data_IF_483354163350
#
_entry.id   IF_483354163350
#
_cell.length_a   1.000
_cell.length_b   1.000
_cell.length_c   1.000
_cell.angle_alpha   90.00
_cell.angle_beta   90.00
_cell.angle_gamma   90.00
#
_symmetry.space_group_name_H-M   'P 1'
#
loop_
_entity.id
_entity.type
_entity.pdbx_description
1 polymer ?
#
# COMPACT_ATOMS: atom_id res chain seq x y z
N UNK A 1 -5.26 11.66 -17.05
CA UNK A 1 -4.15 12.20 -17.23
C UNK A 1 -3.84 10.98 -15.71
N UNK A 2 -2.57 10.47 -15.81
CA UNK A 2 -1.49 9.94 -14.54
C UNK A 2 -1.47 10.88 -13.79
N UNK A 3 -1.81 11.00 -12.32
CA UNK A 3 -1.30 11.70 -11.71
C UNK A 3 0.23 11.39 -11.07
N UNK A 4 0.99 11.61 -10.94
CA UNK A 4 2.51 11.56 -10.41
C UNK A 4 2.32 11.58 -9.09
N UNK A 5 2.51 10.62 -8.44
CA UNK A 5 2.33 10.90 -6.85
C UNK A 5 3.71 10.88 -6.35
N UNK A 6 4.06 11.60 -5.51
CA UNK A 6 5.27 11.87 -4.59
C UNK A 6 5.09 11.35 -2.89
N UNK A 7 5.96 9.87 -2.66
CA UNK A 7 5.20 9.50 -1.40
C UNK A 7 6.83 9.69 -0.72
N UNK A 8 7.13 10.31 -0.25
CA UNK A 8 8.07 10.30 1.22
C UNK A 8 8.55 9.22 2.00
N UNK A 9 9.39 8.56 1.57
CA UNK A 9 10.01 7.41 2.59
C UNK A 9 10.56 7.39 4.06
N UNK A 10 10.09 7.92 4.77
CA UNK A 10 11.09 7.71 6.11
C UNK A 10 11.77 6.44 6.71
N UNK A 11 13.16 6.45 6.12
CA UNK A 11 13.80 5.76 6.72
C UNK A 11 14.55 6.17 8.30
N UNK A 12 14.36 4.71 9.29
CA UNK A 12 14.51 4.59 10.31
C UNK A 12 15.88 3.64 10.49
N UNK A 13 16.72 3.97 10.43
CA UNK A 13 18.38 3.55 10.72
C UNK A 13 18.07 2.65 12.57
N UNK A 14 18.26 1.80 12.61
CA UNK A 14 18.98 1.44 13.92
C UNK A 14 20.33 2.53 14.84
N UNK A 15 19.96 3.28 15.38
CA UNK A 15 19.99 3.80 16.78
C UNK A 15 22.17 4.15 16.31
N UNK A 16 22.57 5.31 15.55
CA UNK A 16 23.48 5.97 16.32
C UNK A 16 23.84 7.54 16.24
N UNK A 17 24.21 8.14 17.20
CA UNK A 17 24.14 9.96 16.41
C UNK A 17 22.95 11.02 16.00
N UNK A 18 23.21 11.86 17.09
CA UNK A 18 21.97 13.14 16.84
C UNK A 18 22.18 13.85 15.63
N UNK A 19 22.93 13.80 14.23
CA UNK A 19 22.73 14.45 13.68
C UNK A 19 22.10 14.04 12.06
N UNK A 20 21.25 13.67 12.53
CA UNK A 20 19.78 12.77 11.28
C UNK A 20 19.63 13.78 10.30
N UNK A 21 20.90 13.93 9.78
CA UNK A 21 19.83 14.74 8.09
C UNK A 21 18.74 13.76 7.39
N UNK A 22 17.95 13.55 7.91
CA UNK A 22 16.69 12.46 7.59
C UNK A 22 16.99 12.45 5.90
N UNK A 23 17.72 11.38 5.01
CA UNK A 23 17.33 11.02 3.78
C UNK A 23 15.69 10.70 3.51
N UNK A 24 15.70 11.36 3.28
CA UNK A 24 13.84 11.55 2.41
C UNK A 24 14.04 11.42 0.89
N UNK A 25 14.06 10.05 0.94
CA UNK A 25 13.67 9.64 -0.30
C UNK A 25 12.37 9.70 -0.83
N UNK A 26 11.90 10.47 -2.25
CA UNK A 26 11.12 10.95 -3.51
C UNK A 26 10.64 10.02 -3.94
N UNK A 27 9.34 9.03 -4.03
CA UNK A 27 9.29 8.12 -4.98
C UNK A 27 8.05 7.99 -5.54
N UNK A 28 8.31 8.55 -6.95
CA UNK A 28 6.98 8.76 -7.50
C UNK A 28 6.35 7.49 -8.34
N UNK A 29 5.09 7.32 -8.10
CA UNK A 29 4.35 6.78 -8.28
C UNK A 29 2.80 7.17 -9.52
N UNK A 30 2.97 6.67 -10.49
CA UNK A 30 2.03 6.76 -11.46
C UNK A 30 1.11 5.96 -11.90
N UNK A 31 0.25 6.78 -10.97
CA UNK A 31 -0.87 6.17 -10.19
C UNK A 31 -2.41 5.33 -11.97
N UNK A 32 -2.75 4.51 -12.11
CA UNK A 32 -3.36 4.11 -13.30
C UNK A 32 -5.01 3.87 -12.65
N UNK A 33 -5.09 2.44 -13.47
CA UNK A 33 -7.06 2.06 -12.68
C UNK A 33 -7.34 1.79 -11.62
N UNK A 34 -8.56 2.26 -11.23
CA UNK A 34 -9.07 2.03 -9.55
C UNK A 34 -9.34 0.41 -10.01
N UNK A 35 -8.64 0.07 -8.71
CA UNK A 35 -9.31 -1.67 -8.25
C UNK A 35 -10.15 -1.82 -7.64
N UNK A 36 -10.66 -1.06 -7.11
CA UNK A 36 -11.32 -1.15 -5.96
C UNK A 36 -11.88 -0.21 -5.12
N UNK A 37 -12.81 0.06 -4.13
CA UNK A 37 -12.98 0.78 -3.10
C UNK A 37 -14.09 0.74 -2.45
N UNK A 38 -13.86 1.12 -0.72
CA UNK A 38 -14.83 0.89 0.16
C UNK A 38 -14.68 2.09 1.35
N UNK A 39 -15.24 1.20 2.50
CA UNK A 39 -15.05 2.37 3.61
C UNK A 39 -13.68 2.88 4.69
N UNK A 40 -12.64 2.41 3.83
CA UNK A 40 -11.29 2.28 4.03
C UNK A 40 -10.33 3.29 2.90
N UNK A 41 -11.26 3.55 2.03
CA UNK A 41 -10.82 4.44 1.04
C UNK A 41 -10.64 3.67 -0.59
N UNK A 42 -9.72 4.31 -1.64
CA UNK A 42 -9.71 3.41 -2.95
C UNK A 42 -8.21 2.67 -3.13
N UNK A 43 -8.41 1.64 -4.13
CA UNK A 43 -7.51 1.13 -4.33
C UNK A 43 -7.36 1.05 -5.98
N UNK A 44 -6.15 1.57 -6.33
CA UNK A 44 -5.42 2.23 -7.63
C UNK A 44 -4.16 0.64 -8.02
N UNK A 45 -3.92 0.20 -8.97
CA UNK A 45 -3.07 -0.64 -9.87
C UNK A 45 -2.00 0.98 -10.31
N UNK A 46 -0.98 0.92 -10.11
CA UNK A 46 -0.28 1.94 -10.02
C UNK A 46 1.35 1.53 -10.36
N UNK A 47 2.18 2.08 -10.81
CA UNK A 47 3.86 1.64 -11.38
C UNK A 47 4.69 2.55 -10.13
N UNK A 48 5.28 2.21 -9.91
CA UNK A 48 6.84 2.62 -9.36
C UNK A 48 7.67 2.85 -10.56
N UNK A 49 7.82 4.72 -10.51
CA UNK A 49 8.42 5.45 -11.37
C UNK A 49 9.68 4.55 -11.86
N UNK A 50 10.78 4.77 -10.86
CA UNK A 50 12.23 4.06 -10.86
C UNK A 50 12.40 2.54 -10.94
N UNK A 51 11.60 1.88 -10.43
CA UNK A 51 11.80 0.10 -10.45
C UNK A 51 10.91 0.00 -11.52
N UNK A 52 9.95 0.33 -11.98
CA UNK A 52 9.04 -0.15 -13.12
C UNK A 52 7.93 -0.94 -12.35
N UNK A 53 8.04 -0.95 -11.33
CA UNK A 53 7.46 -2.29 -10.04
C UNK A 53 5.75 -1.94 -10.39
N UNK A 54 4.83 -2.67 -10.76
CA UNK A 54 3.73 -2.60 -10.94
C UNK A 54 3.04 -2.65 -9.21
N UNK A 55 2.09 -2.07 -8.63
CA UNK A 55 2.17 -1.76 -7.03
C UNK A 55 0.64 -1.73 -6.79
N UNK A 56 -0.14 -1.97 -5.97
CA UNK A 56 -1.69 -1.42 -5.17
C UNK A 56 -1.34 -0.30 -4.50
N UNK A 57 -2.23 0.97 -5.30
CA UNK A 57 -2.16 2.01 -4.58
C UNK A 57 -3.41 2.66 -3.91
N UNK A 58 -3.10 1.97 -2.28
CA UNK A 58 -4.10 2.07 -1.86
C UNK A 58 -4.28 3.75 -1.09
N UNK A 59 -5.52 4.85 -1.70
CA UNK A 59 -5.45 6.06 -1.22
C UNK A 59 -6.67 6.38 0.00
N UNK A 60 -6.41 7.11 0.78
CA UNK A 60 -7.21 7.56 1.90
C UNK A 60 -7.40 9.02 2.43
N UNK A 61 -8.35 9.45 2.22
CA UNK A 61 -8.71 11.03 2.49
C UNK A 61 -8.46 11.03 4.16
N UNK A 62 -7.35 11.85 4.26
CA UNK A 62 -7.18 12.10 6.17
C UNK A 62 -6.51 13.49 6.00
N UNK A 63 -7.20 14.33 7.20
CA UNK A 63 -7.68 15.47 7.41
C UNK A 63 -5.55 15.94 7.68
N UNK A 64 -5.32 17.00 7.40
CA UNK A 64 -4.02 17.74 7.97
C UNK A 64 -3.77 16.94 9.45
N UNK A 65 -5.01 17.68 10.41
CA UNK A 65 -4.29 17.44 11.43
C UNK A 65 -5.00 16.11 12.16
N UNK A 66 -5.18 15.01 11.71
CA UNK A 66 -5.16 13.89 12.16
C UNK A 66 -4.26 12.97 13.08
N UNK A 67 -4.50 12.92 13.81
CA UNK A 67 -3.02 12.58 15.10
C UNK A 67 -3.19 11.18 14.64
N UNK A 68 -3.75 10.28 14.13
CA UNK A 68 -3.50 9.06 13.88
C UNK A 68 -3.92 8.17 12.78
N UNK A 69 -3.39 8.55 11.63
CA UNK A 69 -3.76 8.07 10.07
C UNK A 69 -3.93 6.55 9.85
N UNK A 70 -4.91 6.41 9.41
CA UNK A 70 -5.08 5.18 9.35
C UNK A 70 -4.24 3.73 8.84
N UNK A 71 -4.01 4.73 7.41
CA UNK A 71 -3.15 4.34 6.40
C UNK A 71 -1.25 4.01 6.72
N UNK A 72 -1.48 5.33 8.36
CA UNK A 72 0.03 5.21 8.60
C UNK A 72 -0.18 4.09 9.53
N UNK A 73 -1.12 3.76 10.51
CA UNK A 73 -1.43 2.25 11.32
C UNK A 73 -0.54 0.75 10.48
N UNK A 74 -2.03 0.76 9.80
CA UNK A 74 -1.87 -0.46 8.61
C UNK A 74 -0.39 -0.63 7.78
N UNK A 75 0.13 0.28 7.33
CA UNK A 75 1.67 0.26 6.74
C UNK A 75 2.68 -0.40 7.79
N UNK A 76 2.24 0.11 9.37
CA UNK A 76 3.24 -0.05 10.58
C UNK A 76 2.66 -1.44 10.93
N UNK A 77 1.55 -2.16 10.70
CA UNK A 77 1.38 -3.76 10.89
C UNK A 77 1.88 -4.53 9.66
N UNK A 78 1.56 -4.04 8.54
CA UNK A 78 1.96 -4.91 7.61
C UNK A 78 3.53 -5.04 7.65
N UNK A 79 3.94 -3.98 7.95
CA UNK A 79 5.77 -3.96 8.03
C UNK A 79 6.41 -4.45 9.21
N UNK A 80 5.52 -5.01 10.51
CA UNK A 80 6.18 -5.95 11.42
C UNK A 80 5.99 -7.27 10.95
N UNK A 81 4.92 -7.36 9.91
CA UNK A 81 4.32 -8.74 9.73
C UNK A 81 5.43 -8.64 8.34
N UNK A 82 5.56 -8.42 7.89
CA UNK A 82 6.85 -8.50 6.49
C UNK A 82 7.49 -9.64 6.89
N UNK A 83 7.73 -10.14 5.13
CA UNK A 83 8.65 -11.61 5.16
C UNK A 83 7.52 -13.27 5.41
N UNK A 84 6.61 -12.99 5.48
CA UNK A 84 5.30 -13.78 5.30
C UNK A 84 4.80 -14.27 3.94
N UNK A 85 4.55 -15.38 3.40
CA UNK A 85 4.29 -15.08 1.96
C UNK A 85 2.83 -14.74 2.02
N UNK A 86 2.42 -15.15 3.07
CA UNK A 86 0.40 -14.95 3.18
C UNK A 86 0.71 -13.03 3.37
N UNK A 87 1.44 -12.40 3.73
CA UNK A 87 1.19 -10.94 3.74
C UNK A 87 2.05 -9.99 3.17
N UNK A 88 0.88 -9.46 2.81
CA UNK A 88 1.96 -8.09 0.97
C UNK A 88 2.72 -7.56 1.50
N UNK A 89 4.22 -7.22 1.05
CA UNK A 89 4.46 -6.02 1.50
C UNK A 89 4.43 -4.77 1.00
N UNK A 90 5.06 -4.28 1.81
CA UNK A 90 4.61 -2.64 1.96
C UNK A 90 5.95 -1.86 1.45
N UNK A 91 5.61 -1.30 0.01
CA UNK A 91 7.21 -0.35 -0.46
C UNK A 91 7.16 0.87 -0.25
N UNK A 92 5.86 1.37 -0.01
CA UNK A 92 6.08 3.19 0.67
C UNK A 92 5.06 3.76 1.22
N UNK A 93 5.01 4.17 2.05
CA UNK A 93 3.95 5.10 3.04
C UNK A 93 4.09 7.08 2.68
N UNK A 94 3.25 7.24 2.62
CA UNK A 94 3.28 8.80 2.27
C UNK A 94 1.60 9.61 2.80
N UNK A 95 2.00 10.99 2.36
CA UNK A 95 1.19 11.63 2.76
C UNK A 95 1.19 12.84 1.56
N UNK A 96 -0.04 13.31 0.92
CA UNK A 96 0.24 14.25 -0.11
C UNK A 96 -1.50 15.29 0.18
N UNK A 97 -1.53 16.22 0.72
CA UNK A 97 -2.21 17.43 1.11
C UNK A 97 -3.43 16.62 2.26
N UNK A 98 -4.74 16.68 1.20
CA UNK A 98 -5.61 15.75 2.47
C UNK A 98 -5.49 14.27 1.84
N UNK A 99 -4.28 13.58 1.39
CA UNK A 99 -4.79 11.87 1.34
C UNK A 99 -3.47 11.40 2.07
N UNK A 100 -3.63 9.68 2.41
CA UNK A 100 -3.07 9.25 2.95
C UNK A 100 -2.82 8.19 1.75
N UNK A 101 -1.65 7.86 1.29
CA UNK A 101 -0.82 6.83 0.15
C UNK A 101 -0.06 5.54 0.97
N UNK A 102 -0.64 4.31 0.37
CA UNK A 102 0.21 3.69 0.71
C UNK A 102 0.45 2.53 -0.45
N UNK A 103 1.82 2.41 -0.91
CA UNK A 103 2.28 1.67 -1.99
C UNK A 103 2.47 0.06 -1.05
N UNK A 104 1.64 -0.78 -2.15
CA UNK A 104 1.97 -2.14 -1.07
C UNK A 104 2.25 -3.05 -2.72
N UNK A 105 2.49 -4.32 -2.14
CA UNK A 105 2.26 -5.51 -3.28
C UNK A 105 0.99 -5.22 -4.13
N UNK A 106 1.06 -5.37 -5.63
CA UNK A 106 -0.26 -5.56 -6.35
C UNK A 106 -0.73 -7.68 -6.01
N UNK A 107 -1.95 -7.66 -5.54
CA UNK A 107 -2.35 -8.95 -5.26
C UNK A 107 -2.88 -9.50 -6.86
N UNK A 108 -3.89 -10.50 -6.60
CA UNK A 108 -4.39 -11.29 -7.80
C UNK A 108 -6.35 -10.59 -7.54
N UNK A 109 -7.02 -11.11 -8.24
CA UNK A 109 -8.36 -11.16 -7.53
C UNK A 109 -8.96 -11.37 -6.03
N UNK A 110 -9.38 -10.19 -5.27
CA UNK A 110 -10.08 -10.94 -4.41
C UNK A 110 -10.96 -11.83 -4.57
N UNK A 111 -11.29 -12.52 -3.10
CA UNK A 111 -12.21 -13.82 -3.13
C UNK A 111 -13.78 -13.59 -3.28
N UNK A 112 -13.73 -12.13 -3.00
CA UNK A 112 -14.82 -11.36 -3.25
C UNK A 112 -15.76 -11.59 -4.59
N UNK A 113 -14.66 -11.10 -5.81
CA UNK A 113 -14.59 -11.14 -6.75
C UNK A 113 -14.81 -12.65 -7.59
N UNK A 114 -14.01 -13.53 -7.00
CA UNK A 114 -14.09 -14.80 -7.40
C UNK A 114 -15.56 -15.18 -7.04
N UNK A 115 -16.29 -15.21 -6.20
CA UNK A 115 -17.55 -15.44 -5.88
C UNK A 115 -18.49 -14.45 -6.41
N UNK A 116 -18.45 -13.32 -6.67
CA UNK A 116 -19.57 -12.46 -7.90
C UNK A 116 -19.00 -12.98 -8.70
N UNK A 117 -18.57 -13.53 -9.34
CA UNK A 117 -18.22 -14.11 -10.72
C UNK A 117 -18.56 -15.38 -10.73
N UNK A 118 -19.67 -16.39 -9.90
CA UNK A 118 -20.64 -17.08 -9.96
C UNK A 118 -19.54 -18.59 -9.59
N UNK A 119 -17.84 -18.59 -9.85
CA UNK A 119 -17.00 -19.36 -9.86
C UNK A 119 -17.27 -20.34 -8.52
N UNK A 120 -17.66 -21.22 -7.99
CA UNK A 120 -17.52 -22.05 -7.15
C UNK A 120 -16.12 -21.73 -6.19
N UNK A 121 -15.96 -21.90 -5.27
CA UNK A 121 -14.83 -21.95 -4.49
C UNK A 121 -14.20 -23.87 -4.11
N UNK A 122 -13.44 -24.31 -4.93
CA UNK A 122 -13.08 -25.66 -4.77
C UNK A 122 -12.25 -26.28 -3.06
N UNK A 123 -13.31 -26.90 -2.80
CA UNK A 123 -13.20 -27.34 -1.41
C UNK A 123 -11.98 -28.74 -1.83
N UNK A 124 -11.27 -28.85 -1.51
CA UNK A 124 -10.44 -30.09 -1.50
C UNK A 124 -10.70 -31.15 -0.64
N UNK A 125 -11.42 -31.94 0.00
CA UNK A 125 -11.58 -32.41 1.03
C UNK A 125 -10.51 -33.23 1.58
N UNK A 126 -9.74 -32.91 2.36
CA UNK A 126 -8.36 -33.57 2.62
C UNK A 126 -8.87 -34.80 3.40
N UNK A 127 -8.13 -35.76 2.47
CA UNK A 127 -7.89 -37.30 2.99
C UNK A 127 -7.93 -37.59 3.74
N UNK A 128 -8.67 -38.00 4.99
CA UNK A 128 -8.88 -38.14 6.44
C UNK A 128 -7.88 -39.43 6.38
#
# INVERSE_FOLDING_TARGET
>A
FPLDVDIKRQLRGPNLNKDRRTMETEITIQKGIQLGSGGFGRVFRAVHNDTKRVVALKQCRAPLRLKRPPLHYEANVLRTLSGHPSIPEVYAYGRIEHFELLSMQLLHQSLGDVVKEGRPLGVKMGDN
#
